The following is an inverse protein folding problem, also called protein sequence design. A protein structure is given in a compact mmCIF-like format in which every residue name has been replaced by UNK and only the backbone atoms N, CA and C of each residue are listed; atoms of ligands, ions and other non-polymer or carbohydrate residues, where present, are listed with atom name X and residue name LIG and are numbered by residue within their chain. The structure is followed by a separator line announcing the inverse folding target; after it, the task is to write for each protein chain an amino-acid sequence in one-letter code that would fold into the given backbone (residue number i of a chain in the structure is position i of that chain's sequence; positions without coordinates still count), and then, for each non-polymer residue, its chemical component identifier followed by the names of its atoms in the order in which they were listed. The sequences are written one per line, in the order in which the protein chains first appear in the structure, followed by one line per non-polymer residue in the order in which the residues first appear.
data_IF_867123483092
#
_entry.id   IF_867123483092
#
_cell.length_a   1.000
_cell.length_b   1.000
_cell.length_c   1.000
_cell.angle_alpha   90.00
_cell.angle_beta   90.00
_cell.angle_gamma   90.00
#
_symmetry.space_group_name_H-M   'P 1'
#
loop_
_entity.id
_entity.type
_entity.pdbx_description
1 polymer ?
#
# COMPACT_ATOMS: atom_id res chain seq x y z
N UNK A 1 1.15 16.88 20.36
CA UNK A 1 0.09 15.89 20.17
C UNK A 1 0.16 15.17 18.98
N UNK A 2 0.79 14.07 18.67
CA UNK A 2 0.61 13.20 17.47
C UNK A 2 -1.12 12.66 16.92
N UNK A 3 -0.96 12.85 15.71
CA UNK A 3 -2.61 12.43 15.00
C UNK A 3 -1.77 10.76 14.73
N UNK A 4 -2.50 10.09 14.84
CA UNK A 4 -2.38 8.41 14.16
C UNK A 4 -3.44 8.22 13.39
N UNK A 5 -3.18 7.73 11.98
CA UNK A 5 -4.96 6.95 11.45
C UNK A 5 -4.24 6.04 10.63
N UNK A 6 -5.43 5.04 11.54
CA UNK A 6 -5.38 3.40 11.29
C UNK A 6 -5.99 3.43 9.29
N UNK A 7 -5.34 2.30 9.02
CA UNK A 7 -5.96 1.94 7.46
C UNK A 7 -6.02 0.87 7.28
N UNK A 8 -7.24 0.14 7.40
CA UNK A 8 -7.77 -1.03 6.68
C UNK A 8 -8.22 -1.31 5.54
N UNK A 9 -7.06 -1.44 4.82
CA UNK A 9 -7.55 -1.82 2.86
C UNK A 9 -8.84 -2.45 2.25
N UNK A 10 -9.46 -2.04 1.63
CA UNK A 10 -10.98 -3.22 1.13
C UNK A 10 -10.79 -2.48 -0.01
N UNK A 11 -11.49 -3.66 -0.72
CA UNK A 11 -11.85 -3.72 -2.58
C UNK A 11 -11.90 -2.36 -3.25
N UNK A 12 -11.50 -2.00 -3.66
CA UNK A 12 -11.79 -0.48 -4.57
C UNK A 12 -10.80 0.88 -3.71
N UNK A 13 -10.29 0.39 -2.67
CA UNK A 13 -9.23 1.33 -2.45
C UNK A 13 -8.38 1.77 -3.23
N UNK A 14 -7.72 2.67 -3.38
CA UNK A 14 -6.25 2.86 -4.65
C UNK A 14 -5.94 4.16 -4.11
N UNK A 15 -4.44 4.35 -4.86
CA UNK A 15 -3.65 5.78 -4.73
C UNK A 15 -3.57 5.73 -6.40
N UNK A 16 -3.54 7.53 -6.09
CA UNK A 16 -3.83 8.18 -7.06
C UNK A 16 -2.56 9.27 -7.15
N UNK A 17 -2.28 9.68 -8.28
CA UNK A 17 -1.54 11.47 -8.67
C UNK A 17 -2.59 11.69 -9.28
N UNK A 18 -2.87 13.06 -7.92
CA UNK A 18 -3.89 14.12 -9.12
C UNK A 18 -3.17 15.76 -8.86
N UNK A 19 -4.07 16.52 -9.53
CA UNK A 19 -3.22 17.74 -9.10
C UNK A 19 -4.17 18.74 -8.12
N UNK A 20 -3.90 20.03 -7.52
CA UNK A 20 -4.89 20.49 -6.38
C UNK A 20 -4.70 21.85 -7.18
N UNK A 21 -5.69 22.93 -6.24
CA UNK A 21 -6.47 23.75 -7.05
C UNK A 21 -5.12 24.38 -7.83
N UNK A 22 -4.01 24.50 -7.46
CA UNK A 22 -3.00 25.66 -8.18
C UNK A 22 -2.22 24.40 -8.93
N UNK A 23 -2.93 23.28 -9.50
CA UNK A 23 -2.29 22.46 -10.47
C UNK A 23 -0.88 22.05 -9.93
N UNK A 24 -0.59 22.17 -9.17
CA UNK A 24 0.99 21.45 -8.26
C UNK A 24 0.37 19.82 -8.19
N UNK A 25 1.60 18.87 -8.33
CA UNK A 25 1.11 17.77 -8.28
C UNK A 25 0.48 17.00 -6.60
N UNK A 26 -0.32 16.44 -6.52
CA UNK A 26 -0.58 15.67 -5.28
C UNK A 26 -0.82 14.15 -5.40
N UNK A 27 -0.29 13.62 -4.13
CA UNK A 27 -0.52 12.20 -3.73
C UNK A 27 -1.77 11.94 -3.07
N UNK A 28 -2.49 11.28 -3.63
CA UNK A 28 -4.06 11.12 -2.99
C UNK A 28 -4.15 9.50 -2.59
N UNK A 29 -4.97 9.45 -1.50
CA UNK A 29 -4.65 7.73 -1.24
C UNK A 29 -6.32 8.05 -0.92
N UNK A 30 -7.28 7.18 -1.35
CA UNK A 30 -8.77 6.73 -1.26
C UNK A 30 -8.66 5.81 0.20
N UNK A 31 -9.10 5.95 1.38
CA UNK A 31 -9.12 4.89 2.58
C UNK A 31 -10.40 5.30 2.93
N UNK A 32 -11.43 3.96 2.47
CA UNK A 32 -12.66 3.66 2.50
C UNK A 32 -13.69 4.08 3.05
N UNK A 33 -14.62 4.56 3.26
CA UNK A 33 -15.91 5.13 4.06
C UNK A 33 -15.50 6.67 4.11
N UNK A 34 -15.33 7.09 2.90
CA UNK A 34 -15.27 8.58 2.70
C UNK A 34 -13.50 9.39 3.04
N UNK A 35 -13.18 8.25 3.53
CA UNK A 35 -11.66 9.39 3.84
C UNK A 35 -10.64 9.43 2.78
N UNK A 36 -9.68 10.55 2.63
CA UNK A 36 -8.51 10.70 1.69
C UNK A 36 -7.43 11.02 2.87
N UNK A 37 -6.16 9.96 2.20
CA UNK A 37 -5.01 10.59 2.46
C UNK A 37 -3.98 11.70 1.52
N UNK A 38 -4.17 12.98 1.44
CA UNK A 38 -3.88 13.82 1.13
C UNK A 38 -2.44 14.30 0.93
N UNK A 39 -1.45 14.27 -0.06
CA UNK A 39 -0.16 14.76 0.22
C UNK A 39 0.54 15.83 -0.59
N UNK A 40 0.04 17.11 0.03
CA UNK A 40 0.48 18.54 -0.67
C UNK A 40 1.37 19.10 -1.04
N UNK A 41 2.31 19.93 -1.86
CA UNK A 41 3.53 20.58 -2.34
C UNK A 41 2.96 22.28 -1.49
N UNK A 42 3.54 22.13 -0.38
CA UNK A 42 3.00 23.74 0.46
C UNK A 42 4.07 24.82 -0.64
N UNK A 43 3.98 25.84 -0.54
CA UNK A 43 4.59 26.98 -1.04
C UNK A 43 5.87 27.61 -0.71
N UNK A 44 6.72 26.71 0.10
CA UNK A 44 7.72 27.15 0.66
C UNK A 44 9.06 26.77 -0.03
N UNK A 45 10.68 27.22 -0.99
CA UNK A 45 11.49 27.48 -1.82
C UNK A 45 11.90 25.74 -0.94
N UNK A 46 11.70 25.32 -2.18
CA UNK A 46 12.20 23.41 -1.74
C UNK A 46 11.27 22.26 -1.47
N UNK A 47 10.28 22.74 -1.47
CA UNK A 47 9.49 21.81 -1.13
C UNK A 47 8.81 20.66 -2.21
N UNK A 48 8.99 21.20 -3.43
CA UNK A 48 8.66 20.28 -4.26
C UNK A 48 9.77 19.15 -4.48
N UNK A 49 11.02 19.35 -4.30
CA UNK A 49 12.31 18.31 -4.14
C UNK A 49 11.89 17.59 -2.53
N UNK A 50 11.28 18.39 -1.60
CA UNK A 50 10.74 17.63 -0.24
C UNK A 50 10.06 16.38 -0.52
N UNK A 51 8.81 17.32 -1.47
CA UNK A 51 7.96 16.14 -1.71
C UNK A 51 7.98 14.95 -2.60
N UNK A 52 8.84 15.19 -3.41
CA UNK A 52 9.60 14.31 -4.21
C UNK A 52 10.16 12.94 -3.49
N UNK A 53 10.83 13.42 -2.74
CA UNK A 53 11.90 12.92 -2.27
C UNK A 53 11.27 11.98 -0.73
N UNK A 54 10.10 12.72 -0.63
CA UNK A 54 9.25 12.18 0.53
C UNK A 54 8.18 10.93 0.12
N UNK A 55 7.74 11.52 -1.68
CA UNK A 55 6.63 10.22 -1.87
C UNK A 55 7.79 9.12 -2.36
N UNK A 56 9.22 8.96 -2.74
CA UNK A 56 9.82 8.22 -3.42
C UNK A 56 10.29 7.11 -1.68
N UNK A 57 10.63 7.71 -0.58
CA UNK A 57 10.83 7.04 0.55
C UNK A 57 9.55 6.18 0.81
N UNK A 58 8.23 6.91 0.81
CA UNK A 58 6.52 6.81 0.83
C UNK A 58 6.73 5.19 0.04
N UNK A 59 6.64 5.51 -1.00
CA UNK A 59 6.85 4.28 -2.11
C UNK A 59 7.43 2.84 -2.04
N UNK A 60 8.80 3.31 -1.26
CA UNK A 60 9.94 2.31 -0.90
C UNK A 60 9.38 1.89 -0.17
N UNK A 61 8.99 2.18 1.11
CA UNK A 61 7.68 1.26 2.28
C UNK A 61 6.66 0.72 2.06
N UNK A 62 5.87 1.02 0.97
CA UNK A 62 4.69 0.93 0.66
C UNK A 62 4.76 -0.55 0.01
N UNK A 63 5.46 -0.80 -0.48
CA UNK A 63 6.33 -1.76 -1.87
C UNK A 63 7.01 -2.88 -0.71
N UNK A 64 7.51 -2.45 0.19
CA UNK A 64 8.33 -3.44 1.16
C UNK A 64 7.30 -3.98 2.26
N UNK A 65 6.16 -3.09 2.48
CA UNK A 65 5.20 -3.79 2.90
C UNK A 65 4.32 -4.79 2.29
N UNK A 66 3.87 -4.24 0.96
CA UNK A 66 3.25 -5.28 0.19
C UNK A 66 4.07 -6.60 -0.01
N UNK A 67 5.25 -6.77 -0.22
CA UNK A 67 5.84 -7.79 0.00
C UNK A 67 6.01 -8.56 1.03
N UNK A 68 6.01 -8.50 2.17
CA UNK A 68 5.84 -8.72 3.51
C UNK A 68 4.46 -9.34 3.83
N UNK A 69 3.63 -8.52 3.47
CA UNK A 69 1.82 -9.42 3.03
C UNK A 69 2.17 -10.97 2.23
N UNK A 70 2.76 -10.55 0.96
CA UNK A 70 2.76 -11.43 -0.01
C UNK A 70 3.07 -12.55 0.55
N UNK A 71 4.40 -12.43 1.38
CA UNK A 71 5.34 -13.43 2.09
C UNK A 71 4.24 -14.18 3.04
N UNK A 72 3.44 -13.79 3.19
CA UNK A 72 2.25 -14.41 4.38
C UNK A 72 1.20 -15.16 4.08
N UNK A 73 0.92 -15.02 2.38
CA UNK A 73 -0.26 -15.09 1.94
C UNK A 73 0.38 -16.95 1.95
N UNK A 74 -0.47 -17.93 2.57
CA UNK A 74 -0.71 -19.41 2.41
C UNK A 74 -0.82 -19.82 1.26
N UNK A 75 0.77 -20.37 0.60
CA UNK A 75 0.37 -21.37 -0.51
C UNK A 75 -0.53 -22.08 -0.38
N UNK A 76 -0.66 -22.95 -1.39
CA UNK A 76 -1.85 -23.89 -1.85
C UNK A 76 -1.58 -25.11 -0.71
N UNK A 77 -2.58 -25.33 0.14
CA UNK A 77 -2.06 -26.95 0.70
C UNK A 77 -1.74 -27.69 -0.52
N UNK A 78 -0.76 -28.17 -0.53
CA UNK A 78 -0.09 -29.61 -1.39
C UNK A 78 -0.86 -30.79 -0.64
N UNK A 79 -2.15 -31.19 -0.97
CA UNK A 79 -2.95 -32.42 -0.38
C UNK A 79 -1.94 -33.12 -0.92
N UNK A 80 -0.84 -33.87 0.37
CA UNK A 80 -0.12 -35.12 -0.18
C UNK A 80 -1.03 -35.96 -0.40
N UNK A 81 -0.96 -36.56 -1.41
CA UNK A 81 -1.27 -38.02 -1.78
C UNK A 81 -0.27 -38.66 -1.07
N UNK A 82 -0.56 -39.32 0.26
CA UNK A 82 -0.59 -39.98 0.92
C UNK A 82 -0.77 -41.58 0.05
N UNK A 83 -0.26 -41.70 -0.95
CA UNK A 83 -0.36 -43.34 -1.40
C UNK A 83 0.04 -44.10 -0.03
N UNK A 84 -0.86 -44.47 0.52
CA UNK A 84 -1.42 -45.55 1.80
C UNK A 84 -1.28 -46.83 0.16
N UNK A 85 -0.56 -47.27 -0.44
CA UNK A 85 -0.64 -48.51 -1.13
C UNK A 85 -0.49 -49.63 -0.21
N UNK A 86 -1.30 -49.82 0.77
CA UNK A 86 -1.79 -51.23 1.80
C UNK A 86 -2.31 -52.29 0.63
N UNK A 87 -2.12 -53.09 -0.21
CA UNK A 87 -3.15 -54.36 -0.39
C UNK A 87 -1.69 -55.09 -0.92
N UNK A 88 -1.21 -56.04 0.42
CA UNK A 88 -1.76 -57.61 0.08
C UNK A 88 -1.39 -57.68 -1.40
N UNK A 89 -0.41 -58.74 -0.96
CA UNK A 89 0.09 -60.13 -1.21
C UNK A 89 1.54 -60.40 -1.66
#
# INVERSE_FOLDING_TARGET
MSLSVVVHPRFGDAARVASDEQRRPQLVADIGTGGEVSIQVDDEPGSTELAARFARSLAAAALRFAQMCEETIPGPAVRGEVSTAASDW
#
